data_IF_676628321853
#
_entry.id   IF_676628321853
#
_cell.length_a   1.000
_cell.length_b   1.000
_cell.length_c   1.000
_cell.angle_alpha   90.00
_cell.angle_beta   90.00
_cell.angle_gamma   90.00
#
_symmetry.space_group_name_H-M   'P 1'
#
loop_
_entity.id
_entity.type
_entity.pdbx_description
1 polymer ?
#
# COMPACT_ATOMS: atom_id res chain seq x y z
N UNK A 1 12.24 -46.77 8.46
CA UNK A 1 12.71 -45.04 7.89
C UNK A 1 13.12 -45.20 6.93
N UNK A 2 13.80 -46.15 5.66
CA UNK A 2 15.02 -46.18 4.62
C UNK A 2 13.71 -45.29 3.42
N UNK A 3 12.73 -45.47 3.51
CA UNK A 3 10.85 -45.41 1.81
C UNK A 3 10.57 -43.97 1.95
N UNK A 4 11.58 -43.01 3.44
CA UNK A 4 10.60 -41.39 3.45
C UNK A 4 11.69 -40.91 2.56
N UNK A 5 13.29 -41.13 2.46
CA UNK A 5 14.15 -40.36 2.29
C UNK A 5 14.21 -40.39 0.43
N UNK A 6 13.86 -41.55 -0.46
CA UNK A 6 13.22 -41.63 -1.62
C UNK A 6 12.44 -40.93 -2.01
N UNK A 7 11.77 -41.06 -1.33
CA UNK A 7 10.39 -40.27 -2.19
C UNK A 7 10.55 -38.46 -2.44
N UNK A 8 11.23 -38.04 -1.06
CA UNK A 8 11.55 -36.59 -1.09
C UNK A 8 12.83 -36.01 -2.36
N UNK A 9 13.74 -36.69 -2.91
CA UNK A 9 14.60 -36.69 -3.68
C UNK A 9 14.09 -36.92 -4.83
N UNK A 10 12.69 -37.84 -5.47
CA UNK A 10 11.90 -37.18 -6.66
C UNK A 10 10.58 -36.15 -6.58
N UNK A 11 10.44 -35.78 -5.62
CA UNK A 11 9.72 -34.41 -5.60
C UNK A 11 10.68 -33.14 -5.81
N UNK A 12 12.25 -33.43 -5.76
CA UNK A 12 12.65 -32.66 -6.13
C UNK A 12 13.15 -32.20 -7.84
N UNK A 13 12.92 -33.29 -8.28
CA UNK A 13 13.34 -33.44 -9.92
C UNK A 13 12.79 -33.29 -10.76
N UNK A 14 11.20 -32.80 -10.45
CA UNK A 14 9.95 -32.14 -10.66
C UNK A 14 9.65 -30.89 -10.82
N UNK A 15 9.87 -30.33 -9.59
CA UNK A 15 9.98 -28.48 -9.70
C UNK A 15 9.97 -27.59 -10.60
N UNK A 16 11.55 -27.82 -11.50
CA UNK A 16 11.71 -26.62 -11.84
C UNK A 16 10.79 -26.82 -13.00
N UNK A 17 10.31 -27.17 -13.59
CA UNK A 17 9.13 -27.45 -14.73
C UNK A 17 7.64 -26.87 -14.68
N UNK A 18 7.67 -27.04 -13.67
CA UNK A 18 6.20 -26.54 -13.04
C UNK A 18 5.78 -25.25 -13.26
N UNK A 19 7.09 -24.27 -12.53
CA UNK A 19 6.61 -23.16 -12.44
C UNK A 19 6.90 -22.27 -13.44
N UNK A 20 7.18 -22.41 -14.87
CA UNK A 20 7.35 -22.09 -16.10
C UNK A 20 6.31 -22.28 -16.94
N UNK A 21 4.98 -22.17 -16.54
CA UNK A 21 4.61 -22.57 -17.85
C UNK A 21 2.93 -22.50 -17.34
N UNK A 22 2.44 -21.87 -16.49
CA UNK A 22 1.17 -21.50 -16.19
C UNK A 22 0.91 -20.53 -15.75
N UNK A 23 -0.15 -20.14 -16.28
CA UNK A 23 -1.16 -18.73 -16.39
C UNK A 23 -1.57 -18.38 -15.21
N UNK A 24 -1.82 -17.88 -14.81
CA UNK A 24 -2.47 -17.55 -13.10
C UNK A 24 -4.19 -17.53 -12.92
N UNK A 25 -4.54 -18.07 -13.91
CA UNK A 25 -5.60 -18.50 -14.12
C UNK A 25 -5.50 -20.14 -14.17
N UNK A 26 -4.72 -21.17 -14.49
CA UNK A 26 -4.70 -22.70 -14.78
C UNK A 26 -4.22 -22.99 -13.06
N UNK A 27 -3.21 -22.12 -12.28
CA UNK A 27 -2.35 -22.58 -11.64
C UNK A 27 -3.45 -22.50 -10.43
N UNK A 28 -4.24 -21.48 -10.18
CA UNK A 28 -5.07 -21.50 -9.18
C UNK A 28 -6.07 -22.57 -9.04
N UNK A 29 -6.40 -23.08 -10.44
CA UNK A 29 -7.23 -24.36 -10.71
C UNK A 29 -6.66 -25.58 -10.31
N UNK A 30 -5.27 -26.00 -10.64
CA UNK A 30 -4.40 -27.02 -10.42
C UNK A 30 -4.44 -27.04 -8.22
N UNK A 31 -4.15 -26.07 -7.70
CA UNK A 31 -4.10 -25.84 -6.79
C UNK A 31 -5.55 -26.30 -5.72
N UNK A 32 -6.69 -25.77 -6.13
CA UNK A 32 -7.86 -26.22 -5.70
C UNK A 32 -8.25 -28.15 -5.86
N UNK A 33 -7.36 -28.62 -7.11
CA UNK A 33 -7.59 -29.73 -6.98
C UNK A 33 -7.13 -30.58 -5.88
N UNK A 34 -5.88 -29.96 -5.05
CA UNK A 34 -5.18 -30.53 -3.96
C UNK A 34 -5.89 -31.01 -2.88
N UNK A 35 -5.71 -32.02 -2.57
CA UNK A 35 -6.01 -32.35 -0.79
C UNK A 35 -5.89 -31.83 -0.21
N UNK A 36 -6.01 -31.65 0.97
CA UNK A 36 -5.59 -30.56 2.16
C UNK A 36 -4.53 -31.40 2.66
N UNK A 37 -3.79 -32.89 2.74
CA UNK A 37 -2.39 -33.12 2.79
C UNK A 37 -1.87 -32.85 2.34
N UNK A 38 -1.81 -32.61 0.67
CA UNK A 38 -0.76 -32.25 -0.71
C UNK A 38 -0.41 -30.80 -0.08
N UNK A 39 -1.79 -29.61 -0.04
CA UNK A 39 -1.52 -28.61 -0.02
C UNK A 39 -0.84 -28.61 1.40
N UNK A 40 -0.81 -29.23 2.63
CA UNK A 40 -0.26 -28.59 3.62
C UNK A 40 1.48 -28.74 3.27
N UNK A 41 1.44 -30.10 2.67
CA UNK A 41 2.80 -30.46 2.36
C UNK A 41 3.98 -29.32 1.43
N UNK A 42 2.91 -28.80 0.40
CA UNK A 42 3.48 -27.73 -0.67
C UNK A 42 3.80 -26.59 -0.07
N UNK A 43 2.54 -26.24 0.99
CA UNK A 43 2.71 -24.76 1.62
C UNK A 43 3.87 -25.06 2.54
N UNK A 44 4.04 -25.85 3.49
CA UNK A 44 4.96 -26.40 4.32
C UNK A 44 6.61 -25.86 3.98
N UNK A 45 6.59 -26.77 2.39
CA UNK A 45 7.80 -26.31 1.82
C UNK A 45 7.94 -24.63 0.92
N UNK A 46 6.58 -24.49 0.82
CA UNK A 46 7.13 -22.95 -0.22
C UNK A 46 7.20 -21.88 1.31
N UNK A 47 6.76 -22.04 2.20
CA UNK A 47 7.18 -21.25 3.45
C UNK A 47 9.10 -21.37 3.95
N UNK A 48 8.96 -22.94 4.14
CA UNK A 48 10.35 -23.13 4.39
C UNK A 48 11.43 -22.38 3.67
N UNK A 49 11.13 -23.01 2.20
CA UNK A 49 11.72 -21.99 0.74
C UNK A 49 12.18 -20.83 1.18
N UNK A 50 10.81 -19.79 1.59
CA UNK A 50 10.83 -18.95 1.32
C UNK A 50 11.81 -18.05 2.88
N UNK A 51 11.68 -18.19 3.91
CA UNK A 51 12.49 -17.96 4.86
C UNK A 51 13.62 -18.65 5.16
N UNK A 52 14.23 -20.12 4.16
CA UNK A 52 15.57 -20.67 3.95
C UNK A 52 16.55 -19.48 2.82
N UNK A 53 15.56 -19.45 1.68
CA UNK A 53 16.59 -18.68 0.33
C UNK A 53 16.21 -17.28 0.41
N UNK A 54 15.35 -16.92 1.24
CA UNK A 54 15.29 -15.51 1.19
C UNK A 54 15.38 -14.38 -0.33
N UNK A 55 15.09 -14.99 -1.48
CA UNK A 55 15.20 -14.46 -2.25
C UNK A 55 13.91 -14.01 -2.84
N UNK A 56 13.86 -12.74 -3.89
CA UNK A 56 12.77 -12.36 -4.31
C UNK A 56 11.93 -13.20 -4.66
N UNK A 57 12.02 -14.36 -5.74
CA UNK A 57 11.52 -15.35 -6.50
C UNK A 57 10.62 -16.02 -5.32
N UNK A 58 11.31 -16.65 -3.81
CA UNK A 58 10.57 -17.34 -2.91
C UNK A 58 9.37 -16.18 -2.09
N UNK A 59 9.86 -15.19 -2.28
CA UNK A 59 9.02 -14.05 -1.78
C UNK A 59 7.56 -14.51 -2.70
N UNK A 60 7.80 -13.95 -4.21
CA UNK A 60 6.98 -14.09 -4.85
C UNK A 60 5.97 -15.26 -5.17
N UNK A 61 6.85 -16.23 -5.37
CA UNK A 61 5.99 -17.76 -5.38
C UNK A 61 5.06 -18.42 -3.86
N UNK A 62 5.40 -17.62 -2.45
CA UNK A 62 4.98 -17.85 -1.68
C UNK A 62 3.65 -16.52 -1.43
N UNK A 63 3.60 -15.72 -2.28
CA UNK A 63 2.59 -14.55 -1.91
C UNK A 63 1.68 -15.50 -2.99
N UNK A 64 1.79 -15.53 -4.19
CA UNK A 64 1.37 -16.01 -5.59
C UNK A 64 0.30 -17.70 -4.59
N UNK A 65 0.96 -18.44 -3.89
CA UNK A 65 -0.01 -19.77 -3.10
C UNK A 65 -1.21 -19.12 -1.96
N UNK A 66 -0.78 -17.71 -1.57
CA UNK A 66 -1.79 -16.80 -0.65
C UNK A 66 -2.82 -16.23 -1.32
N UNK A 67 -3.96 -17.26 -0.91
CA UNK A 67 -5.40 -16.74 -1.47
C UNK A 67 -5.52 -15.49 -0.78
N UNK A 68 -6.24 -13.93 -1.05
CA UNK A 68 -6.46 -12.95 -0.61
C UNK A 68 -7.45 -13.28 0.80
N UNK A 69 -7.52 -14.28 1.21
CA UNK A 69 -8.26 -14.56 2.10
C UNK A 69 -7.35 -15.14 3.58
N UNK A 70 -6.24 -14.93 3.58
CA UNK A 70 -5.94 -14.98 4.91
C UNK A 70 -5.99 -14.45 5.58
N UNK A 71 -6.00 -15.06 7.16
CA UNK A 71 -6.49 -14.15 8.21
C UNK A 71 -5.46 -14.37 9.39
N UNK A 72 -4.14 -13.08 9.48
CA UNK A 72 -2.98 -13.01 10.70
C UNK A 72 -3.77 -12.91 11.99
N UNK A 73 -3.07 -14.10 13.17
CA UNK A 73 -3.75 -13.68 14.37
C UNK A 73 -2.33 -13.79 15.17
N UNK A 74 -1.90 -12.84 15.92
CA UNK A 74 -0.97 -12.92 17.19
C UNK A 74 -2.02 -13.15 18.01
N UNK A 75 -1.33 -13.74 19.25
CA UNK A 75 -1.87 -14.34 20.56
C UNK A 75 -2.42 -12.88 21.06
N UNK A 76 -3.44 -13.24 21.93
CA UNK A 76 -4.06 -11.90 22.52
C UNK A 76 -4.61 -10.88 21.84
N UNK A 77 -4.05 -10.36 20.29
CA UNK A 77 -4.83 -9.82 19.69
C UNK A 77 -6.43 -9.68 19.47
N UNK A 78 -7.11 -9.09 19.86
CA UNK A 78 -8.44 -8.68 19.84
C UNK A 78 -9.00 -9.13 18.38
N UNK A 79 -8.36 -8.42 17.66
CA UNK A 79 -8.32 -8.45 16.04
C UNK A 79 -7.66 -9.34 15.07
N UNK A 80 -8.05 -9.65 14.15
CA UNK A 80 -7.34 -10.26 13.31
C UNK A 80 -6.62 -9.41 12.29
N UNK A 81 -5.31 -9.69 12.33
CA UNK A 81 -3.97 -8.92 11.40
C UNK A 81 -4.28 -9.09 9.94
N UNK A 82 -4.49 -8.03 9.02
CA UNK A 82 -4.27 -7.70 7.41
C UNK A 82 -3.51 -8.34 6.77
N UNK A 83 -3.66 -8.83 5.74
CA UNK A 83 -2.15 -9.18 4.76
C UNK A 83 -0.96 -8.21 5.12
N UNK A 84 -0.87 -6.94 4.84
CA UNK A 84 -0.29 -5.66 5.27
C UNK A 84 0.30 -6.38 6.43
N UNK A 85 0.22 -6.74 7.69
CA UNK A 85 0.71 -6.56 9.16
C UNK A 85 1.27 -8.11 8.78
N UNK A 86 0.90 -9.10 7.84
CA UNK A 86 1.08 -10.56 7.49
C UNK A 86 2.70 -10.18 7.17
N UNK A 87 2.23 -9.52 6.11
CA UNK A 87 3.72 -9.27 5.37
C UNK A 87 4.89 -8.79 6.08
N UNK A 88 4.48 -7.78 6.80
CA UNK A 88 5.34 -7.09 7.34
C UNK A 88 6.01 -7.94 8.93
N UNK A 89 5.09 -8.86 9.32
CA UNK A 89 5.59 -9.76 10.26
C UNK A 89 6.33 -10.79 9.53
N UNK A 90 6.22 -11.19 7.96
CA UNK A 90 7.07 -12.08 7.65
C UNK A 90 8.04 -11.49 7.26
N UNK A 91 8.20 -10.33 6.83
CA UNK A 91 9.85 -9.92 6.40
C UNK A 91 10.56 -9.51 7.48
N UNK A 92 9.71 -9.24 8.71
CA UNK A 92 10.81 -9.03 10.17
C UNK A 92 11.23 -10.34 10.28
N UNK A 93 10.33 -11.41 9.96
CA UNK A 93 11.08 -12.57 10.32
C UNK A 93 12.56 -13.32 9.19
N UNK A 94 11.85 -13.40 8.37
CA UNK A 94 12.93 -12.99 7.00
C UNK A 94 13.92 -12.78 6.98
N UNK A 95 14.07 -11.01 7.24
CA UNK A 95 14.83 -10.50 6.59
C UNK A 95 15.98 -10.06 7.91
N UNK A 96 15.25 -10.20 9.36
CA UNK A 96 15.77 -10.13 10.65
C UNK A 96 16.79 -11.29 11.66
N UNK A 97 16.45 -11.84 11.16
CA UNK A 97 16.57 -13.62 12.02
C UNK A 97 17.77 -14.31 10.88
N UNK A 98 18.99 -14.37 10.99
CA UNK A 98 20.29 -15.54 10.16
C UNK A 98 19.45 -16.76 10.99
N UNK A 99 20.04 -17.54 9.84
CA UNK A 99 20.21 -18.99 9.91
C UNK A 99 18.67 -19.38 10.97
N UNK A 100 17.02 -19.33 9.98
CA UNK A 100 16.36 -20.01 10.24
C UNK A 100 16.32 -21.27 10.62
N UNK A 101 15.78 -22.27 11.53
CA UNK A 101 15.50 -23.64 11.28
C UNK A 101 14.09 -23.78 11.09
N UNK A 102 13.56 -24.61 10.32
CA UNK A 102 11.88 -24.89 10.33
C UNK A 102 11.43 -25.94 10.20
N UNK A 103 10.87 -26.82 11.20
CA UNK A 103 10.33 -28.18 11.15
C UNK A 103 8.64 -28.05 11.52
N UNK A 104 7.91 -29.21 10.72
CA UNK A 104 6.75 -28.86 11.16
C UNK A 104 6.62 -30.32 12.53
N UNK A 105 6.40 -29.67 13.41
CA UNK A 105 6.09 -30.53 14.57
C UNK A 105 4.88 -31.57 15.05
N UNK A 106 3.96 -31.17 14.41
CA UNK A 106 2.54 -31.65 14.57
C UNK A 106 1.63 -31.37 13.07
N UNK A 107 1.39 -32.36 13.04
CA UNK A 107 -0.40 -31.88 11.89
C UNK A 107 -1.24 -32.56 12.39
N UNK A 108 -2.37 -32.27 12.18
CA UNK A 108 -3.69 -32.90 12.49
C UNK A 108 -4.59 -32.72 11.70
N UNK A 109 -5.58 -33.18 11.71
CA UNK A 109 -6.47 -33.27 10.35
C UNK A 109 -8.03 -33.31 11.77
N UNK A 110 -8.80 -31.40 11.32
CA UNK A 110 -9.78 -31.01 12.50
C UNK A 110 -11.22 -30.97 11.14
N UNK A 111 -12.11 -31.70 11.37
CA UNK A 111 -12.81 -31.31 10.64
C UNK A 111 -12.67 -31.68 9.17
N UNK A 112 -13.15 -29.96 8.67
CA UNK A 112 -12.74 -29.91 7.11
C UNK A 112 -11.48 -28.32 7.23
N UNK A 113 -10.62 -29.16 7.87
CA UNK A 113 -9.14 -28.19 8.20
C UNK A 113 -8.05 -29.19 8.28
N UNK A 114 -7.00 -28.74 8.00
CA UNK A 114 -5.98 -29.12 8.69
C UNK A 114 -5.09 -28.40 9.66
N UNK A 115 -4.87 -28.89 10.96
CA UNK A 115 -4.24 -27.62 11.83
C UNK A 115 -2.50 -28.75 11.55
N UNK A 116 -1.63 -27.94 11.56
CA UNK A 116 -0.33 -27.96 11.51
C UNK A 116 0.46 -27.16 12.29
N UNK A 117 1.45 -27.64 12.96
CA UNK A 117 2.05 -26.55 14.12
C UNK A 117 3.84 -26.81 13.55
N UNK A 118 4.36 -25.34 13.11
CA UNK A 118 5.87 -25.14 12.62
C UNK A 118 6.85 -25.04 13.96
N UNK A 119 7.38 -25.56 14.47
CA UNK A 119 8.39 -25.32 15.52
C UNK A 119 9.55 -24.32 14.38
N UNK A 120 9.42 -22.89 14.78
CA UNK A 120 10.86 -21.98 13.95
C UNK A 120 11.71 -21.47 15.22
N UNK A 121 12.73 -21.88 14.81
CA UNK A 121 14.26 -21.80 15.69
C UNK A 121 15.13 -20.56 14.57
N UNK A 122 15.32 -19.76 15.14
CA UNK A 122 15.99 -18.45 14.55
C UNK A 122 16.44 -17.45 15.73
N UNK A 123 17.65 -17.46 14.78
CA UNK A 123 18.68 -16.44 15.62
C UNK A 123 18.77 -14.64 14.88
N UNK A 124 18.53 -14.18 15.65
CA UNK A 124 18.60 -12.84 15.55
C UNK A 124 20.00 -11.97 15.03
N UNK A 125 19.89 -11.05 14.20
CA UNK A 125 20.98 -10.62 14.32
C UNK A 125 22.21 -9.87 15.20
N UNK A 126 21.40 -9.19 15.72
CA UNK A 126 22.01 -8.89 17.46
C UNK A 126 20.74 -9.44 19.02
N UNK A 127 21.24 -10.87 19.15
CA UNK A 127 20.17 -11.28 19.99
C UNK A 127 20.74 -13.13 20.29
N UNK A 128 20.08 -13.44 21.27
CA UNK A 128 19.79 -15.32 21.51
C UNK A 128 18.62 -15.46 20.71
N UNK A 129 19.25 -16.70 20.23
CA UNK A 129 18.53 -17.63 20.06
C UNK A 129 16.73 -17.92 20.50
N UNK A 130 15.76 -17.44 19.39
CA UNK A 130 14.66 -17.88 19.98
C UNK A 130 13.88 -18.75 19.04
N UNK A 131 13.32 -19.59 20.04
CA UNK A 131 12.37 -20.73 19.70
C UNK A 131 10.77 -20.81 19.56
N UNK A 132 9.75 -20.98 18.75
CA UNK A 132 8.75 -20.78 18.91
C UNK A 132 8.16 -21.39 17.78
N UNK A 133 6.36 -21.91 18.33
CA UNK A 133 5.58 -22.36 17.26
C UNK A 133 4.58 -21.53 16.75
N UNK A 134 4.60 -22.09 15.31
CA UNK A 134 3.25 -21.13 14.44
C UNK A 134 2.62 -21.93 14.42
N UNK A 135 1.60 -22.09 14.77
CA UNK A 135 0.37 -22.88 14.24
C UNK A 135 -0.49 -22.59 13.57
N UNK A 136 -0.78 -23.02 12.20
CA UNK A 136 -0.90 -22.88 11.02
C UNK A 136 -2.64 -23.73 10.74
N UNK A 137 -4.04 -23.17 10.45
CA UNK A 137 -4.79 -24.15 10.00
C UNK A 137 -5.38 -23.80 8.68
N UNK A 138 -5.62 -24.74 7.76
CA UNK A 138 -5.89 -24.55 6.06
C UNK A 138 -6.69 -25.22 6.46
N UNK A 139 -8.05 -24.43 5.83
CA UNK A 139 -9.27 -25.19 5.66
C UNK A 139 -9.62 -24.92 3.69
N UNK A 140 -9.76 -25.93 3.43
CA UNK A 140 -10.75 -25.51 1.78
C UNK A 140 -12.36 -24.81 1.88
N UNK A 141 -11.96 -24.11 1.14
CA UNK A 141 -13.50 -23.34 0.92
C UNK A 141 -13.71 -23.66 -0.47
N UNK A 142 -15.15 -23.44 -0.49
CA UNK A 142 -15.93 -23.22 -2.19
C UNK A 142 -15.19 -22.37 -3.00
N UNK A 143 -14.22 -21.44 -2.70
CA UNK A 143 -13.67 -20.11 -3.27
C UNK A 143 -12.10 -20.11 -3.07
N UNK A 144 -11.42 -21.06 -1.98
CA UNK A 144 -10.03 -21.57 -2.22
C UNK A 144 -9.92 -21.62 -0.58
N UNK A 145 -8.39 -21.83 -0.64
CA UNK A 145 -7.57 -21.85 0.64
C UNK A 145 -7.66 -20.60 1.53
N UNK A 146 -8.38 -21.50 2.39
CA UNK A 146 -7.94 -19.80 4.02
C UNK A 146 -7.15 -20.65 4.83
N UNK A 147 -6.21 -19.45 5.08
CA UNK A 147 -5.12 -20.14 6.00
C UNK A 147 -5.36 -19.26 7.66
N UNK A 148 -4.89 -19.80 8.62
CA UNK A 148 -5.21 -18.85 9.78
C UNK A 148 -3.53 -19.08 10.07
N UNK A 149 -2.99 -18.44 10.77
CA UNK A 149 -1.99 -18.26 11.44
C UNK A 149 -2.27 -17.50 12.95
N UNK A 150 -1.45 -18.94 13.93
CA UNK A 150 -1.29 -18.25 15.74
C UNK A 150 0.08 -18.55 15.98
N UNK A 151 1.01 -17.47 16.54
CA UNK A 151 2.11 -17.24 16.82
C UNK A 151 1.72 -17.88 18.18
N UNK A 152 2.56 -18.98 18.67
CA UNK A 152 1.90 -19.60 20.10
C UNK A 152 3.12 -19.33 20.79
N UNK A 153 4.03 -18.23 20.77
CA UNK A 153 5.17 -17.63 21.60
C UNK A 153 4.89 -17.46 23.25
N UNK A 154 3.12 -17.00 23.03
CA UNK A 154 2.56 -16.43 24.51
C UNK A 154 1.62 -17.63 25.34
N UNK A 155 2.03 -18.89 24.55
CA UNK A 155 1.04 -20.02 25.31
C UNK A 155 -0.66 -20.00 24.84
N UNK A 156 -0.81 -19.78 23.63
CA UNK A 156 -2.18 -19.68 22.94
C UNK A 156 -2.54 -21.22 22.71
N UNK A 157 -4.04 -21.18 22.76
CA UNK A 157 -4.61 -22.83 22.42
C UNK A 157 -5.63 -22.78 21.54
N UNK A 158 -5.97 -21.24 20.80
CA UNK A 158 -7.20 -20.81 19.90
C UNK A 158 -6.99 -21.89 18.63
N UNK A 159 -9.01 -22.34 18.77
CA UNK A 159 -8.80 -22.78 17.45
C UNK A 159 -9.95 -22.15 16.71
N UNK A 160 -10.41 -22.63 15.42
CA UNK A 160 -11.62 -22.12 14.82
C UNK A 160 -12.50 -22.65 15.22
N UNK A 161 -13.10 -23.20 16.02
CA UNK A 161 -13.79 -23.76 16.59
C UNK A 161 -14.53 -22.99 17.79
N UNK A 162 -13.58 -21.98 18.43
CA UNK A 162 -13.64 -21.45 19.29
C UNK A 162 -14.25 -20.16 19.47
N UNK A 163 -14.21 -20.07 18.20
CA UNK A 163 -15.01 -18.40 17.49
C UNK A 163 -16.30 -18.61 17.79
N UNK A 164 -16.67 -17.10 18.47
CA UNK A 164 -17.63 -16.99 18.77
C UNK A 164 -18.60 -17.01 17.53
N UNK A 165 -20.03 -17.91 17.14
CA UNK A 165 -20.57 -17.61 16.06
C UNK A 165 -21.65 -16.40 16.14
N UNK A 166 -21.00 -14.83 16.14
CA UNK A 166 -22.23 -13.72 15.80
C UNK A 166 -22.65 -14.07 14.71
N UNK A 167 -24.20 -13.63 14.29
CA UNK A 167 -24.69 -13.81 13.30
C UNK A 167 -24.02 -12.59 12.33
N UNK A 168 -23.18 -12.42 11.75
CA UNK A 168 -22.88 -12.00 10.55
C UNK A 168 -21.75 -12.29 9.55
N UNK A 169 -22.18 -13.81 8.83
CA UNK A 169 -21.35 -14.47 8.04
C UNK A 169 -21.57 -13.71 6.48
N UNK A 170 -20.38 -12.43 7.34
CA UNK A 170 -20.41 -12.05 5.25
C UNK A 170 -19.38 -13.05 5.17
N UNK A 171 -19.75 -13.21 4.16
CA UNK A 171 -19.00 -14.11 2.96
C UNK A 171 -18.45 -12.89 2.31
N UNK A 172 -17.08 -12.81 2.48
CA UNK A 172 -16.49 -11.39 1.49
C UNK A 172 -15.36 -12.24 0.46
N UNK A 173 -16.08 -12.16 -0.80
CA UNK A 173 -15.27 -12.07 -2.31
C UNK A 173 -14.47 -11.50 -2.12
N UNK A 174 -13.32 -11.58 -2.26
CA UNK A 174 -11.89 -10.35 -2.70
C UNK A 174 -11.78 -10.29 -3.73
N UNK A 175 -12.08 -8.96 -4.19
CA UNK A 175 -11.39 -7.94 -5.42
C UNK A 175 -9.94 -7.51 -4.75
N UNK A 176 -8.71 -6.82 -5.26
CA UNK A 176 -7.96 -6.30 -5.32
C UNK A 176 -7.38 -5.43 -4.34
N UNK A 177 -6.59 -4.95 -3.92
CA UNK A 177 -5.83 -4.46 -2.10
C UNK A 177 -7.24 -3.18 -1.96
N UNK A 178 -8.03 -3.51 -0.80
CA UNK A 178 -8.51 -2.64 -0.30
C UNK A 178 -8.39 -2.28 1.18
N UNK A 179 -7.86 -0.77 1.30
CA UNK A 179 -8.00 -0.34 2.67
C UNK A 179 -8.97 -0.79 3.88
N UNK A 180 -8.22 -0.93 4.73
CA UNK A 180 -9.28 -1.28 6.10
C UNK A 180 -10.90 -1.02 6.05
N UNK A 181 -11.73 -1.89 6.64
CA UNK A 181 -12.71 -1.67 6.97
C UNK A 181 -13.82 -0.71 7.91
N UNK A 182 -13.16 0.64 7.40
CA UNK A 182 -13.68 1.76 8.00
C UNK A 182 -14.77 2.36 7.09
N UNK A 183 -15.83 2.51 7.57
CA UNK A 183 -16.56 2.92 6.83
C UNK A 183 -16.00 4.78 6.04
N UNK A 184 -16.01 4.91 4.91
CA UNK A 184 -15.77 6.61 4.80
C UNK A 184 -16.49 7.74 5.22
N UNK A 185 -16.04 8.84 6.20
CA UNK A 185 -16.86 9.69 6.82
C UNK A 185 -16.39 11.03 5.99
N UNK A 186 -17.77 12.14 5.99
CA UNK A 186 -17.87 13.10 5.55
C UNK A 186 -16.77 14.00 6.84
N UNK A 187 -16.17 14.91 6.02
CA UNK A 187 -14.90 15.47 6.69
C UNK A 187 -14.91 16.89 5.96
N UNK A 188 -14.07 17.58 6.70
CA UNK A 188 -13.94 19.10 6.16
C UNK A 188 -12.10 19.23 6.96
N UNK A 189 -11.48 19.73 5.07
CA UNK A 189 -10.28 20.41 5.62
C UNK A 189 -10.15 22.02 6.08
N UNK A 190 -10.01 22.93 6.71
CA UNK A 190 -10.08 24.22 7.11
C UNK A 190 -8.18 25.00 6.50
N UNK A 191 -8.41 25.59 5.65
CA UNK A 191 -7.15 26.20 5.16
C UNK A 191 -7.03 27.37 6.06
N UNK A 192 -5.25 28.01 5.46
CA UNK A 192 -4.99 29.01 6.52
C UNK A 192 -5.76 30.52 5.91
N UNK A 193 -5.98 30.31 4.93
CA UNK A 193 -7.01 31.37 4.21
C UNK A 193 -8.65 31.53 4.91
N UNK A 194 -8.89 30.76 5.85
CA UNK A 194 -10.11 30.42 6.10
C UNK A 194 -11.29 29.30 5.28
N UNK A 195 -10.88 29.44 4.80
CA UNK A 195 -11.50 28.31 2.79
C UNK A 195 -11.40 26.91 3.93
N UNK A 196 -13.04 26.19 3.51
CA UNK A 196 -13.00 25.14 4.10
C UNK A 196 -13.14 24.34 2.68
N UNK A 197 -12.40 23.30 2.53
CA UNK A 197 -12.97 21.91 1.59
C UNK A 197 -13.70 20.88 2.05
N UNK A 198 -14.47 20.33 1.69
CA UNK A 198 -15.34 19.40 2.26
C UNK A 198 -14.91 18.12 1.79
N UNK A 199 -14.92 16.70 2.31
CA UNK A 199 -14.22 16.18 1.65
C UNK A 199 -14.36 14.19 2.23
N UNK A 200 -14.67 13.20 1.75
CA UNK A 200 -14.33 11.96 2.25
C UNK A 200 -13.60 10.78 1.99
N UNK A 201 -13.09 10.38 3.31
CA UNK A 201 -11.83 9.90 3.44
C UNK A 201 -12.29 8.96 5.52
N UNK A 202 -11.44 7.90 5.36
CA UNK A 202 -11.15 7.41 6.47
C UNK A 202 -11.36 7.96 7.98
N UNK A 203 -11.74 7.58 8.64
CA UNK A 203 -11.61 8.55 10.39
C UNK A 203 -10.58 8.67 10.52
N UNK A 204 -8.98 8.26 10.23
CA UNK A 204 -8.31 8.87 10.48
C UNK A 204 -7.41 9.54 9.42
N UNK A 205 -8.21 9.60 8.36
CA UNK A 205 -7.06 10.07 7.40
C UNK A 205 -6.50 11.62 7.64
N UNK A 206 -7.41 12.24 8.34
CA UNK A 206 -6.72 13.44 9.38
C UNK A 206 -6.66 13.40 10.57
N UNK A 207 -5.96 13.18 11.18
CA UNK A 207 -5.65 12.98 12.42
C UNK A 207 -5.99 14.59 13.41
N UNK A 208 -6.80 14.86 13.81
CA UNK A 208 -7.10 16.13 14.56
C UNK A 208 -5.74 16.35 15.41
N UNK A 209 -4.68 17.08 14.87
CA UNK A 209 -3.89 18.16 15.56
C UNK A 209 -4.06 19.32 15.10
N UNK A 210 -4.27 19.83 16.37
CA UNK A 210 -4.52 21.51 16.12
C UNK A 210 -6.17 21.74 16.60
N UNK A 211 -6.59 21.09 17.22
CA UNK A 211 -7.42 22.14 18.09
C UNK A 211 -6.53 22.12 19.84
N UNK A 212 -6.24 23.54 19.99
CA UNK A 212 -5.45 24.12 20.81
C UNK A 212 -6.44 23.71 22.57
N UNK A 213 -6.81 22.27 22.90
CA UNK A 213 -7.12 22.35 24.34
C UNK A 213 -6.33 20.76 24.56
N UNK A 214 -5.51 21.71 25.96
CA UNK A 214 -4.26 21.20 26.71
C UNK A 214 -4.37 19.44 27.48
N UNK A 215 -4.37 19.03 26.98
CA UNK A 215 -3.98 17.11 26.75
C UNK A 215 -2.37 16.83 26.67
N UNK A 216 -2.16 16.45 27.28
CA UNK A 216 -0.56 15.55 27.55
C UNK A 216 -0.27 15.11 26.13
N UNK A 217 0.80 15.76 25.50
CA UNK A 217 1.40 14.88 23.68
C UNK A 217 1.64 13.50 24.35
N UNK A 218 0.59 12.84 24.08
CA UNK A 218 0.36 11.42 23.32
C UNK A 218 1.34 11.35 22.44
N UNK A 219 2.99 10.81 23.03
CA UNK A 219 3.85 10.66 21.64
C UNK A 219 3.59 9.88 20.85
N UNK A 220 3.21 10.05 19.32
CA UNK A 220 2.90 9.24 18.03
C UNK A 220 3.70 8.03 18.43
N UNK A 221 2.77 7.01 18.61
CA UNK A 221 3.67 5.60 18.67
C UNK A 221 4.30 5.27 16.96
N UNK A 222 5.51 5.61 16.64
CA UNK A 222 6.09 4.96 15.21
C UNK A 222 5.34 3.86 14.71
N UNK A 223 4.65 3.48 14.98
CA UNK A 223 3.61 1.88 14.29
C UNK A 223 2.25 2.34 13.86
N UNK A 224 1.61 3.36 13.78
CA UNK A 224 0.58 3.69 13.44
C UNK A 224 0.64 3.68 11.28
N UNK A 225 0.19 2.62 10.70
CA UNK A 225 0.34 2.72 9.12
C UNK A 225 -0.07 3.55 8.73
N UNK A 226 1.40 4.42 8.18
CA UNK A 226 1.35 5.64 7.03
C UNK A 226 0.44 5.03 5.70
N UNK A 227 -0.29 5.08 6.03
CA UNK A 227 -1.40 4.75 4.17
C UNK A 227 -2.50 4.93 4.87
N UNK A 228 -3.07 5.64 6.07
CA UNK A 228 -3.75 6.18 5.96
C UNK A 228 -3.45 7.49 6.15
N UNK A 229 -2.86 8.49 6.61
CA UNK A 229 -2.50 9.68 7.18
C UNK A 229 -2.71 10.65 5.73
N UNK A 230 -3.30 11.53 5.60
CA UNK A 230 -3.51 12.52 4.05
C UNK A 230 -2.39 13.42 4.49
N UNK A 231 -1.95 13.45 5.43
CA UNK A 231 -0.82 14.94 5.48
C UNK A 231 -0.40 15.14 4.63
N UNK A 232 -0.09 14.50 2.83
CA UNK A 232 1.03 15.11 2.15
C UNK A 232 -0.16 15.53 1.11
N UNK A 233 -1.65 15.19 1.49
CA UNK A 233 -2.83 15.84 0.38
C UNK A 233 -2.86 17.39 0.83
N UNK A 234 -3.12 17.37 2.31
CA UNK A 234 -3.11 18.68 3.40
C UNK A 234 -2.23 19.37 2.81
N UNK A 235 -0.95 19.29 3.05
CA UNK A 235 0.01 19.72 2.75
C UNK A 235 -0.14 20.68 1.36
N UNK A 236 -0.10 19.69 0.58
CA UNK A 236 0.00 20.59 -0.79
C UNK A 236 -1.32 21.55 -0.93
N UNK A 237 -2.39 21.40 -0.44
CA UNK A 237 -3.71 22.10 -0.08
C UNK A 237 -3.60 23.68 0.93
N UNK A 238 -2.52 23.23 1.57
CA UNK A 238 -2.22 24.73 2.28
C UNK A 238 -1.67 25.40 1.31
N UNK A 239 -0.41 24.86 0.74
CA UNK A 239 0.61 25.40 -0.56
C UNK A 239 0.08 26.40 -1.41
N UNK A 240 -0.90 25.02 -1.98
CA UNK A 240 -1.63 26.15 -3.23
C UNK A 240 -2.66 27.21 -2.72
N UNK A 241 -3.05 27.07 -1.56
CA UNK A 241 -3.79 28.20 -0.60
C UNK A 241 -3.01 29.32 -0.62
N UNK A 242 -1.73 29.32 -0.10
CA UNK A 242 -0.38 30.57 -0.03
C UNK A 242 -0.16 31.10 -1.02
N UNK A 243 -0.34 30.27 -2.31
CA UNK A 243 -0.02 30.54 -3.73
C UNK A 243 -0.86 31.71 -4.22
N UNK A 244 -2.41 31.07 -3.66
CA UNK A 244 -3.51 32.50 -4.26
C UNK A 244 -3.68 33.22 -3.09
N UNK A 245 -3.66 33.10 -2.10
CA UNK A 245 -4.46 34.07 -0.96
C UNK A 245 -2.86 34.87 -0.70
N UNK A 246 -1.57 34.42 -0.14
CA UNK A 246 -0.31 35.40 0.14
C UNK A 246 0.33 35.37 -0.83
N UNK A 247 0.54 34.82 -2.01
CA UNK A 247 1.52 35.60 -3.01
C UNK A 247 0.72 35.77 -4.00
N UNK A 248 -0.75 36.34 -3.92
CA UNK A 248 -1.72 36.50 -4.15
C UNK A 248 -1.82 36.78 -6.06
N UNK A 249 -1.22 35.06 -6.22
CA UNK A 249 -1.72 34.41 -7.55
C UNK A 249 -3.18 34.30 -8.26
N UNK A 250 -3.77 34.80 -7.95
CA UNK A 250 -5.47 35.27 -7.92
C UNK A 250 -6.06 34.33 -8.99
N UNK A 251 -5.46 33.90 -10.29
CA UNK A 251 -5.46 34.15 -11.42
C UNK A 251 -4.59 32.20 -11.95
N UNK A 252 -3.94 31.71 -10.38
CA UNK A 252 -3.59 30.83 -10.68
C UNK A 252 -4.09 29.37 -11.58
N UNK A 253 -5.35 29.50 -11.19
CA UNK A 253 -6.09 28.13 -11.68
C UNK A 253 -6.84 28.67 -12.77
N UNK A 254 -6.94 30.26 -13.06
CA UNK A 254 -8.37 30.44 -14.07
C UNK A 254 -7.92 29.71 -15.32
N UNK A 255 -8.83 29.33 -15.86
CA UNK A 255 -8.77 28.90 -17.56
C UNK A 255 -8.20 27.87 -17.48
N UNK A 256 -7.58 27.04 -16.69
CA UNK A 256 -6.05 25.95 -16.44
C UNK A 256 -6.35 24.53 -16.65
N UNK A 257 -6.43 23.91 -17.33
CA UNK A 257 -6.33 22.27 -17.20
C UNK A 257 -5.73 21.80 -16.17
N UNK A 258 -5.78 21.01 -15.28
CA UNK A 258 -5.31 20.60 -13.88
C UNK A 258 -5.49 18.73 -14.56
N UNK A 259 -4.45 18.22 -13.78
CA UNK A 259 -3.81 17.17 -13.40
C UNK A 259 -3.62 16.65 -12.22
N UNK A 260 -4.27 15.76 -11.30
CA UNK A 260 -4.10 15.08 -10.20
C UNK A 260 -3.79 13.81 -10.39
N UNK A 261 -2.60 13.49 -10.02
CA UNK A 261 -1.77 12.36 -9.98
C UNK A 261 -0.60 11.82 -8.73
N UNK A 262 -0.42 10.87 -8.32
CA UNK A 262 -0.49 9.62 -7.15
C UNK A 262 -1.15 9.36 -6.05
N UNK A 263 -1.13 9.98 -4.68
CA UNK A 263 -2.22 9.70 -3.75
C UNK A 263 -3.31 10.53 -4.38
N UNK A 264 -4.23 10.08 -5.09
CA UNK A 264 -5.53 10.78 -5.48
C UNK A 264 -6.27 10.62 -4.49
N UNK A 265 -6.93 12.01 -4.28
CA UNK A 265 -8.18 11.84 -3.03
C UNK A 265 -9.33 12.76 -4.02
N UNK A 266 -8.77 13.52 -4.95
CA UNK A 266 -9.81 14.79 -5.41
C UNK A 266 -9.95 16.12 -4.79
N UNK A 267 -9.09 16.47 -3.35
CA UNK A 267 -9.27 17.34 -2.41
C UNK A 267 -8.33 18.65 -3.37
N UNK A 268 -7.67 18.41 -3.89
CA UNK A 268 -6.43 19.68 -4.29
C UNK A 268 -7.27 20.03 -5.53
N UNK A 269 -7.90 18.60 -6.02
CA UNK A 269 -8.48 19.06 -7.55
C UNK A 269 -9.85 20.10 -7.69
N UNK A 270 -10.51 19.52 -6.18
CA UNK A 270 -11.64 20.45 -5.82
C UNK A 270 -11.22 21.72 -5.44
N UNK A 271 -9.72 22.44 -4.92
CA UNK A 271 -9.43 23.41 -4.49
C UNK A 271 -9.09 23.81 -6.20
N UNK A 272 -8.68 23.45 -7.05
CA UNK A 272 -8.34 23.95 -8.16
C UNK A 272 -9.38 24.43 -9.13
N UNK A 273 -10.70 23.29 -9.24
CA UNK A 273 -11.98 23.54 -9.65
C UNK A 273 -12.54 25.03 -9.25
N UNK A 274 -12.76 25.10 -8.13
CA UNK A 274 -13.49 26.67 -7.40
C UNK A 274 -12.55 27.74 -7.17
N UNK A 275 -11.34 27.58 -7.55
CA UNK A 275 -10.55 29.14 -8.29
C UNK A 275 -10.48 29.04 -9.92
N UNK A 276 -11.23 28.35 -10.34
CA UNK A 276 -11.39 28.99 -12.29
C UNK A 276 -10.73 27.88 -13.11
N UNK A 277 -10.93 26.64 -12.59
CA UNK A 277 -9.97 25.56 -13.42
C UNK A 277 -11.20 25.63 -14.38
N UNK A 278 -10.54 24.71 -15.49
CA UNK A 278 -11.38 25.07 -16.81
C UNK A 278 -12.02 23.60 -16.50
N UNK A 279 -10.93 22.64 -16.26
CA UNK A 279 -11.18 21.32 -16.39
C UNK A 279 -10.37 20.63 -15.55
N UNK A 280 -10.72 19.30 -14.36
CA UNK A 280 -9.80 18.79 -13.67
C UNK A 280 -9.88 16.97 -14.16
N UNK A 281 -8.64 16.43 -14.34
CA UNK A 281 -8.32 15.12 -14.20
C UNK A 281 -7.49 14.89 -13.05
N UNK A 282 -7.88 13.39 -13.23
CA UNK A 282 -7.40 12.88 -11.97
C UNK A 282 -6.84 11.24 -12.34
N UNK A 283 -6.18 10.61 -11.78
CA UNK A 283 -5.64 8.82 -12.00
C UNK A 283 -5.03 8.45 -11.11
N UNK A 284 -5.27 7.73 -10.74
CA UNK A 284 -4.47 6.84 -9.28
C UNK A 284 -4.44 5.53 -9.89
N UNK A 285 -3.24 4.41 -9.47
CA UNK A 285 -3.50 3.54 -9.12
C UNK A 285 -4.48 2.24 -8.53
N UNK A 286 -5.20 3.00 -7.71
CA UNK A 286 -6.27 2.25 -6.86
C UNK A 286 -7.42 2.74 -7.15
N UNK A 287 -8.10 1.83 -7.98
CA UNK A 287 -9.99 1.88 -8.20
C UNK A 287 -10.47 2.16 -6.85
N UNK A 288 -9.94 1.51 -5.96
CA UNK A 288 -11.19 1.83 -4.70
C UNK A 288 -11.00 2.85 -4.21
N UNK A 289 -9.98 3.58 -3.83
CA UNK A 289 -9.52 5.14 -3.76
C UNK A 289 -10.16 6.14 -4.23
N UNK A 290 -10.34 5.93 -5.70
CA UNK A 290 -11.04 6.26 -6.82
C UNK A 290 -12.92 6.58 -6.65
N UNK A 291 -12.81 5.08 -6.28
CA UNK A 291 -14.85 5.42 -5.97
C UNK A 291 -14.91 5.78 -4.56
N UNK A 292 -14.35 5.15 -3.34
CA UNK A 292 -14.49 5.62 -2.25
C UNK A 292 -14.24 7.05 -2.33
N UNK A 293 -13.47 7.54 -2.58
CA UNK A 293 -12.82 9.28 -2.05
C UNK A 293 -13.05 9.93 -3.06
N UNK A 294 -12.47 9.81 -4.09
CA UNK A 294 -12.38 10.90 -5.15
C UNK A 294 -13.96 11.13 -5.61
N UNK A 295 -14.91 10.22 -6.05
CA UNK A 295 -15.95 10.75 -6.79
C UNK A 295 -16.61 11.13 -5.79
N UNK A 296 -16.87 10.45 -4.11
CA UNK A 296 -17.34 10.85 -3.12
C UNK A 296 -16.91 12.47 -2.99
N UNK A 297 -15.65 12.83 -2.69
CA UNK A 297 -15.07 14.00 -2.52
C UNK A 297 -15.88 14.96 -3.44
N UNK A 298 -15.84 15.02 -4.99
CA UNK A 298 -17.05 15.45 -6.21
C UNK A 298 -17.67 15.67 -5.91
N UNK A 299 -18.65 14.74 -5.78
CA UNK A 299 -19.97 14.58 -5.46
C UNK A 299 -20.32 15.60 -4.49
N UNK A 300 -19.62 15.81 -3.30
CA UNK A 300 -19.60 16.37 -2.03
C UNK A 300 -19.91 18.26 -2.45
N UNK A 301 -18.73 18.27 -3.10
CA UNK A 301 -18.48 19.52 -3.54
C UNK A 301 -18.99 20.42 -4.85
N UNK A 302 -19.96 19.46 -5.55
CA UNK A 302 -20.82 19.44 -6.92
C UNK A 302 -19.74 20.25 -7.99
N UNK A 303 -19.37 19.09 -7.96
CA UNK A 303 -18.34 19.17 -8.93
C UNK A 303 -18.82 18.72 -10.39
N UNK A 304 -19.02 19.15 -11.75
CA UNK A 304 -19.55 19.24 -12.76
C UNK A 304 -19.28 17.78 -13.33
N UNK A 305 -19.73 16.32 -13.63
CA UNK A 305 -19.11 15.52 -14.33
C UNK A 305 -18.68 15.65 -15.44
N UNK A 306 -18.74 16.86 -16.70
CA UNK A 306 -18.52 17.22 -17.58
C UNK A 306 -17.19 18.24 -18.09
N UNK A 307 -16.63 18.28 -16.48
CA UNK A 307 -15.48 19.08 -16.35
C UNK A 307 -14.60 18.75 -15.60
N UNK A 308 -15.60 17.00 -15.06
CA UNK A 308 -14.20 16.14 -14.92
C UNK A 308 -13.75 14.92 -15.45
N UNK A 309 -12.55 14.73 -15.73
CA UNK A 309 -12.11 13.50 -16.14
C UNK A 309 -11.25 12.39 -15.17
N UNK A 310 -11.62 11.22 -14.82
CA UNK A 310 -11.36 10.02 -14.11
C UNK A 310 -10.31 9.08 -14.57
N UNK A 311 -9.19 8.64 -14.04
CA UNK A 311 -9.01 6.93 -14.81
C UNK A 311 -8.55 6.44 -13.42
N UNK A 312 -8.10 5.09 -13.70
CA UNK A 312 -7.38 4.26 -12.52
C UNK A 312 -6.37 3.18 -13.23
N UNK A 313 -5.50 2.51 -12.89
CA UNK A 313 -5.10 1.62 -13.65
C UNK A 313 -3.42 1.61 -13.21
N UNK A 314 -2.26 1.24 -14.17
CA UNK A 314 -1.16 1.33 -14.16
C UNK A 314 -0.58 2.32 -14.88
N UNK A 315 1.19 2.38 -14.72
CA UNK A 315 1.51 4.06 -15.58
C UNK A 315 1.26 3.97 -17.04
N UNK A 316 0.97 2.73 -18.03
CA UNK A 316 0.67 2.74 -19.04
C UNK A 316 -0.91 3.05 -19.18
N UNK A 317 -2.00 2.91 -18.78
CA UNK A 317 -3.22 3.37 -18.70
C UNK A 317 -3.29 4.68 -18.21
N UNK A 318 -2.14 5.54 -17.43
CA UNK A 318 -2.14 6.86 -17.42
C UNK A 318 -1.91 7.18 -18.66
N UNK A 319 -0.77 6.94 -19.26
CA UNK A 319 -0.23 7.83 -20.51
C UNK A 319 -0.90 7.42 -21.93
N UNK A 320 -2.54 6.60 -22.13
CA UNK A 320 -3.34 6.03 -22.95
C UNK A 320 -4.30 7.36 -22.31
N UNK A 321 -4.71 7.40 -21.22
CA UNK A 321 -5.81 8.46 -20.64
C UNK A 321 -5.13 9.64 -20.64
N UNK A 322 -3.79 9.95 -20.78
CA UNK A 322 -3.58 11.36 -21.10
C UNK A 322 -3.84 11.58 -22.73
N UNK A 323 -3.23 10.93 -23.45
CA UNK A 323 -3.65 11.06 -24.90
C UNK A 323 -2.85 11.59 -25.92
N UNK A 324 -1.26 11.67 -24.98
CA UNK A 324 -1.04 12.96 -25.62
C UNK A 324 -1.42 14.43 -24.79
N UNK A 325 -2.36 14.71 -24.42
CA UNK A 325 -2.92 15.95 -23.55
C UNK A 325 -2.15 16.07 -22.68
N UNK A 326 -1.86 17.70 -22.87
CA UNK A 326 -0.53 18.73 -21.72
C UNK A 326 -1.45 19.38 -20.59
N UNK A 327 -1.15 19.52 -19.51
CA UNK A 327 -1.82 20.53 -18.12
C UNK A 327 -0.76 21.19 -17.85
N UNK A 328 -1.27 22.52 -17.47
CA UNK A 328 -1.08 23.79 -17.08
C UNK A 328 -0.90 23.22 -15.86
N UNK A 329 -1.25 22.50 -14.90
CA UNK A 329 -0.54 22.23 -13.50
C UNK A 329 -1.07 20.44 -13.13
N UNK A 330 -0.28 20.36 -12.94
CA UNK A 330 -0.01 19.21 -12.07
C UNK A 330 -0.19 18.78 -10.25
N UNK A 331 -1.11 18.49 -10.26
CA UNK A 331 -0.85 18.21 -8.70
C UNK A 331 -0.30 16.57 -8.14
N UNK A 332 0.80 16.47 -7.56
CA UNK A 332 1.18 15.42 -7.31
C UNK A 332 1.47 14.57 -6.16
N UNK A 333 0.58 14.50 -5.15
CA UNK A 333 0.57 13.92 -3.53
C UNK A 333 1.02 12.58 -3.84
N UNK A 334 2.21 12.65 -2.68
CA UNK A 334 3.09 11.30 -2.49
C UNK A 334 3.29 10.08 -3.58
N UNK A 335 3.80 11.14 -4.70
CA UNK A 335 4.23 10.92 -6.09
C UNK A 335 5.13 9.93 -6.30
N UNK A 336 6.19 10.20 -4.99
CA UNK A 336 7.17 9.30 -4.94
C UNK A 336 7.59 8.54 -3.85
N UNK A 337 6.18 7.89 -3.89
CA UNK A 337 5.81 6.70 -2.57
C UNK A 337 5.82 5.38 -3.68
N UNK A 338 7.39 5.05 -4.12
CA UNK A 338 7.51 4.35 -5.15
C UNK A 338 8.94 3.66 -5.20
N UNK A 339 9.28 2.64 -5.88
CA UNK A 339 10.64 2.41 -5.72
C UNK A 339 11.57 2.91 -6.78
N UNK A 340 13.13 3.25 -6.54
CA UNK A 340 13.82 4.32 -7.02
C UNK A 340 13.85 3.74 -8.76
N UNK A 341 13.52 2.72 -8.96
CA UNK A 341 13.66 2.11 -10.06
C UNK A 341 12.55 2.43 -11.12
N UNK A 342 11.50 2.87 -10.53
CA UNK A 342 10.59 3.65 -11.03
C UNK A 342 10.49 5.35 -11.55
N UNK A 343 11.41 6.10 -10.65
CA UNK A 343 11.59 7.31 -10.90
C UNK A 343 12.16 8.26 -12.47
N UNK A 344 12.93 7.07 -13.12
CA UNK A 344 12.89 7.71 -14.80
C UNK A 344 11.33 7.85 -15.40
N UNK A 345 10.66 6.65 -15.28
CA UNK A 345 9.21 6.28 -15.57
C UNK A 345 8.60 7.73 -15.00
N UNK A 346 8.59 8.15 -13.69
CA UNK A 346 7.64 9.20 -13.25
C UNK A 346 8.36 10.48 -14.06
N UNK A 347 9.34 10.57 -13.88
CA UNK A 347 10.27 11.79 -14.44
C UNK A 347 9.38 11.96 -15.73
N UNK A 348 9.90 10.84 -16.55
CA UNK A 348 9.60 11.12 -18.18
C UNK A 348 7.37 11.15 -18.10
N UNK A 349 7.06 10.63 -17.40
CA UNK A 349 5.38 10.83 -16.84
C UNK A 349 5.16 12.57 -17.29
N UNK A 350 5.88 12.77 -15.83
CA UNK A 350 5.43 14.36 -15.77
C UNK A 350 5.89 15.18 -16.76
N UNK A 351 7.05 15.02 -17.56
CA UNK A 351 7.49 15.67 -18.86
C UNK A 351 6.55 15.21 -20.02
N UNK A 352 6.04 14.11 -20.13
CA UNK A 352 4.71 14.29 -21.27
C UNK A 352 3.39 14.58 -20.74
N UNK A 353 2.87 14.80 -19.60
CA UNK A 353 1.91 15.41 -19.28
C UNK A 353 2.06 17.08 -18.70
N UNK A 354 2.72 17.76 -18.78
CA UNK A 354 2.85 18.77 -18.07
C UNK A 354 3.39 19.61 -19.84
N UNK A 355 2.70 21.03 -19.56
CA UNK A 355 2.75 21.95 -20.68
C UNK A 355 3.99 22.78 -20.74
N UNK A 356 4.28 23.37 -21.60
CA UNK A 356 5.22 24.38 -21.71
C UNK A 356 5.51 25.22 -20.75
N UNK A 357 4.79 26.00 -20.55
CA UNK A 357 4.90 26.95 -19.27
C UNK A 357 4.05 26.49 -17.72
N UNK A 358 3.74 25.03 -18.13
CA UNK A 358 3.43 24.74 -16.60
C UNK A 358 4.32 24.35 -15.86
N UNK A 359 2.99 23.98 -14.47
CA UNK A 359 3.78 23.59 -13.06
C UNK A 359 3.15 22.27 -12.50
N UNK A 360 4.11 21.82 -12.38
CA UNK A 360 3.98 20.09 -11.14
C UNK A 360 4.66 20.83 -9.65
N UNK A 361 3.08 20.38 -8.89
CA UNK A 361 3.46 20.66 -7.24
C UNK A 361 3.46 19.68 -6.98
N UNK A 362 4.93 19.27 -6.42
CA UNK A 362 4.43 17.34 -5.67
C UNK A 362 4.68 17.81 -4.10
N UNK A 363 3.60 16.57 -3.36
CA UNK A 363 4.55 16.54 -1.66
C UNK A 363 4.76 15.25 -1.86
N UNK A 364 5.95 15.29 -0.70
CA UNK A 364 6.43 13.72 -0.76
C UNK A 364 7.05 13.84 0.98
N UNK A 365 7.27 12.58 1.44
CA UNK A 365 7.82 12.66 2.50
C UNK A 365 9.80 12.32 2.26
N UNK A 366 10.17 13.20 2.93
CA UNK A 366 11.96 12.71 2.20
C UNK A 366 12.50 11.45 2.53
N UNK A 367 11.62 10.17 3.07
CA UNK A 367 12.03 8.80 3.11
C UNK A 367 10.56 8.02 3.01
N UNK A 368 10.20 7.20 2.41
CA UNK A 368 9.28 6.38 2.71
C UNK A 368 9.84 4.89 3.24
N UNK A 369 8.92 4.28 4.61
CA UNK A 369 8.98 3.18 5.05
C UNK A 369 9.46 1.67 4.32
N UNK A 370 8.28 2.00 3.33
CA UNK A 370 8.14 0.68 2.65
C UNK A 370 8.73 0.24 1.11
N UNK A 371 9.37 1.41 1.09
CA UNK A 371 10.11 1.11 -0.82
C UNK A 371 11.30 2.57 -0.59
N UNK A 372 12.51 1.70 -1.61
CA UNK A 372 13.78 2.32 -1.12
C UNK A 372 13.71 4.05 -1.80
N UNK A 373 12.64 4.40 -2.76
CA UNK A 373 12.48 5.55 -3.34
C UNK A 373 12.90 6.69 -2.34
N UNK A 374 13.81 7.86 -2.17
CA UNK A 374 13.59 8.63 -1.84
C UNK A 374 13.90 10.16 -2.56
N UNK A 375 13.47 11.34 -1.85
CA UNK A 375 13.32 12.85 -2.53
C UNK A 375 14.23 13.14 -2.79
N UNK A 376 15.61 12.90 -2.34
CA UNK A 376 16.95 13.06 -2.75
C UNK A 376 17.21 12.67 -4.39
N UNK A 377 17.07 11.01 -4.55
CA UNK A 377 17.25 10.41 -5.89
C UNK A 377 16.61 11.17 -6.70
N UNK A 378 15.23 11.65 -6.58
CA UNK A 378 14.59 11.78 -7.83
C UNK A 378 15.03 13.67 -8.04
N UNK A 379 15.61 14.05 -6.78
CA UNK A 379 15.77 15.57 -7.32
C UNK A 379 17.10 15.16 -7.84
N UNK A 380 18.34 14.38 -7.56
CA UNK A 380 19.24 13.87 -8.40
C UNK A 380 18.99 13.77 -9.73
N UNK A 381 17.82 12.88 -10.14
CA UNK A 381 17.55 12.45 -11.40
C UNK A 381 17.23 13.88 -12.21
N UNK A 382 16.18 14.58 -11.73
CA UNK A 382 15.79 15.72 -12.03
C UNK A 382 16.80 16.71 -12.64
N UNK A 383 17.81 16.80 -11.56
CA UNK A 383 19.20 17.33 -12.08
C UNK A 383 20.00 16.93 -13.00
N UNK A 384 20.17 15.67 -13.41
CA UNK A 384 20.64 14.54 -13.89
C UNK A 384 20.71 15.29 -15.43
N UNK A 385 19.02 15.19 -15.68
CA UNK A 385 17.84 14.79 -16.95
C UNK A 385 18.01 16.71 -17.28
N UNK A 386 18.09 17.34 -16.63
CA UNK A 386 18.12 18.85 -17.07
C UNK A 386 16.55 19.47 -17.92
N UNK A 387 15.86 18.67 -17.41
CA UNK A 387 14.47 19.17 -18.24
C UNK A 387 13.32 19.56 -17.03
N UNK A 388 13.76 19.85 -15.71
CA UNK A 388 13.13 20.13 -14.63
C UNK A 388 14.34 21.22 -14.09
N UNK A 389 13.20 22.19 -13.39
CA UNK A 389 13.81 22.82 -12.16
C UNK A 389 13.31 22.45 -11.16
N UNK A 390 13.35 22.31 -10.06
CA UNK A 390 13.03 21.78 -8.76
C UNK A 390 13.32 23.22 -7.74
N UNK A 391 12.11 23.78 -7.26
CA UNK A 391 12.05 24.56 -6.13
C UNK A 391 11.31 23.70 -4.90
N UNK A 392 11.77 24.23 -3.73
CA UNK A 392 11.27 23.90 -2.62
C UNK A 392 10.31 24.70 -2.25
N UNK A 393 9.29 24.52 -2.04
CA UNK A 393 8.12 25.69 -1.70
C UNK A 393 7.80 25.37 -0.29
N UNK A 394 7.65 24.29 0.62
CA UNK A 394 7.48 23.98 2.06
C UNK A 394 8.57 22.38 2.64
N UNK A 395 8.31 22.92 3.40
CA UNK A 395 9.47 21.79 4.45
C UNK A 395 8.65 21.90 6.08
N UNK A 396 8.00 20.31 6.11
CA UNK A 396 7.66 20.23 7.81
C UNK A 396 8.77 20.61 8.94
N UNK A 397 8.94 21.10 9.82
CA UNK A 397 10.21 20.92 11.00
C UNK A 397 11.37 20.19 10.79
N UNK A 398 12.30 20.73 11.02
CA UNK A 398 13.24 20.02 11.20
C UNK A 398 13.49 19.06 12.60
N UNK A 399 12.50 18.90 13.24
CA UNK A 399 12.48 18.39 14.71
C UNK A 399 11.60 16.95 14.07
N UNK A 400 11.17 16.91 13.16
CA UNK A 400 10.14 15.81 12.41
C UNK A 400 11.81 14.30 11.79
N UNK A 401 10.89 13.42 12.32
CA UNK A 401 11.68 11.88 12.03
C UNK A 401 11.81 11.96 11.08
N UNK A 402 10.68 11.85 9.57
CA UNK A 402 10.73 11.84 8.74
C UNK A 402 9.91 13.09 8.07
N UNK A 403 10.96 14.35 7.65
CA UNK A 403 9.93 15.58 6.96
C UNK A 403 9.31 15.52 6.04
N UNK A 404 7.90 16.31 6.12
CA UNK A 404 7.34 16.24 5.00
C UNK A 404 7.83 17.68 3.91
N UNK A 405 7.99 17.53 2.72
CA UNK A 405 7.94 19.08 2.00
C UNK A 405 7.03 18.97 0.62
N UNK A 406 6.98 19.85 0.44
CA UNK A 406 6.21 20.71 -0.98
C UNK A 406 7.13 21.10 -2.06
N UNK A 407 7.50 20.53 -3.15
CA UNK A 407 8.04 20.61 -4.27
C UNK A 407 7.44 21.38 -5.83
N UNK A 408 7.93 22.65 -6.21
CA UNK A 408 7.45 22.85 -7.12
C UNK A 408 8.92 22.24 -8.55
N UNK A 409 7.92 22.17 -10.22
CA UNK A 409 8.77 21.73 -11.08
C UNK A 409 8.35 22.27 -11.88
N UNK A 410 9.52 23.08 -13.05
CA UNK A 410 9.23 23.51 -14.06
C UNK A 410 9.97 23.42 -14.59
N UNK A 411 9.59 23.72 -16.10
CA UNK A 411 10.44 23.17 -17.25
C UNK A 411 11.39 24.03 -17.20
N UNK A 412 13.12 23.34 -17.40
CA UNK A 412 14.50 24.12 -17.32
C UNK A 412 14.68 25.12 -19.03
N UNK A 413 14.79 26.55 -18.79
CA UNK A 413 15.24 27.45 -20.00
C UNK A 413 15.92 26.85 -20.66
N UNK A 414 16.52 26.08 -20.46
CA UNK A 414 17.84 25.87 -21.05
C UNK A 414 18.21 24.13 -21.64
#
# INVERSE_FOLDING_TARGET
MCRFAVFLALAALTFPALSAALTDASFNQAIRNHTVNEFVKIYAQLLTTLINSKTPKAYQDHNVYLDLHLRFSECYSPQFLNYGMFRKWLDQLVLYHSDPVISVSSMRKQDNSVVFVLHIDVRPRLGHRKQFDLKITASNKRNGWSILFINRNLGCSKTFSTIPTQPAVVTMVISMPTIPSVAPINCELSLDSGRCIKYVATRNANPKSHVADELPVIRKNSHQDHHDDWESVNNLCHIIDSIVTVEMETDFFDGKAVLEIGFVTGLPSVYAFENGADEIAMHTADKASLELYCRATLKRNSIPLNKTKLSFGTIEDLRKFLGGRKYDIILAPDLLNRQESEFEMVHELIHEALSYDGICLFSCRTHYANVDGSLNAFLQLAKRRREFDAIERWSSPRTDIIQQKVFQLTRSLF
#
